data_IF_219082094239
#
_entry.id   IF_219082094239
#
_cell.length_a   1.000
_cell.length_b   1.000
_cell.length_c   1.000
_cell.angle_alpha   90.00
_cell.angle_beta   90.00
_cell.angle_gamma   90.00
#
_symmetry.space_group_name_H-M   'P 1'
#
loop_
_entity.id
_entity.type
_entity.pdbx_description
1 polymer ?
#
# COMPACT_ATOMS: atom_id res chain seq x y z
N UNK A 1 43.59 21.42 31.12
CA UNK A 1 42.02 22.14 31.15
C UNK A 1 42.57 22.66 29.66
N UNK A 2 41.73 23.12 28.53
CA UNK A 2 41.65 23.24 27.51
C UNK A 2 41.02 22.92 26.57
N UNK A 3 40.37 24.75 26.76
CA UNK A 3 38.77 24.94 26.09
C UNK A 3 38.63 24.48 24.46
N UNK A 4 38.23 23.28 24.37
CA UNK A 4 38.09 22.86 22.10
C UNK A 4 36.89 23.57 22.00
N UNK A 5 36.97 24.51 20.96
CA UNK A 5 35.59 25.12 20.53
C UNK A 5 35.18 24.61 19.70
N UNK A 6 33.93 24.66 19.58
CA UNK A 6 32.51 24.22 18.85
C UNK A 6 33.07 24.61 17.23
N UNK A 7 32.90 23.54 16.84
CA UNK A 7 32.95 24.35 15.48
C UNK A 7 31.92 23.55 14.51
N UNK A 8 30.93 24.77 14.75
CA UNK A 8 29.44 23.85 13.51
C UNK A 8 30.03 24.07 12.47
N UNK A 9 29.93 22.53 11.77
CA UNK A 9 30.18 22.89 10.45
C UNK A 9 28.68 22.72 9.60
N UNK A 10 28.29 23.96 9.33
CA UNK A 10 27.20 24.26 8.32
C UNK A 10 27.39 23.99 7.69
N UNK A 11 27.07 22.49 6.66
CA UNK A 11 27.42 21.78 5.49
C UNK A 11 25.89 22.22 4.48
N UNK A 12 25.81 23.36 4.60
CA UNK A 12 24.78 23.73 3.03
C UNK A 12 25.08 23.13 1.82
N UNK A 13 24.01 22.17 1.94
CA UNK A 13 24.04 21.84 0.46
C UNK A 13 22.85 21.77 0.11
N UNK A 14 22.58 22.95 -0.77
CA UNK A 14 21.88 23.57 -1.41
C UNK A 14 21.41 22.17 -3.00
N UNK A 15 20.23 21.69 -2.64
CA UNK A 15 19.68 20.37 -3.68
C UNK A 15 18.44 21.11 -3.65
N UNK A 16 18.36 22.39 -4.24
CA UNK A 16 16.69 22.76 -5.36
C UNK A 16 16.38 21.46 -5.63
N UNK A 17 15.58 21.46 -4.52
CA UNK A 17 14.48 20.49 -5.31
C UNK A 17 13.60 21.46 -5.96
N UNK A 18 13.36 21.59 -7.42
CA UNK A 18 12.20 22.17 -8.51
C UNK A 18 11.18 21.33 -8.13
N UNK A 19 10.78 21.77 -6.92
CA UNK A 19 9.14 21.63 -6.89
C UNK A 19 8.15 22.65 -7.68
N UNK A 20 8.14 21.56 -8.91
CA UNK A 20 7.63 22.68 -10.01
C UNK A 20 6.04 22.01 -9.63
N UNK A 21 5.50 23.22 -9.08
CA UNK A 21 4.23 23.77 -8.91
C UNK A 21 3.22 22.79 -10.17
N UNK A 22 3.05 22.24 -9.83
CA UNK A 22 2.07 21.50 -11.27
C UNK A 22 1.01 22.57 -11.72
N UNK A 23 1.23 22.71 -12.80
CA UNK A 23 0.00 23.75 -13.36
C UNK A 23 -1.12 23.01 -13.62
N UNK A 24 -1.99 22.71 -12.95
CA UNK A 24 -3.28 22.31 -12.79
C UNK A 24 -3.86 23.29 -14.00
N UNK A 25 -3.61 23.83 -14.47
CA UNK A 25 -4.47 24.67 -15.76
C UNK A 25 -4.07 24.11 -16.81
N UNK A 26 -3.50 22.79 -17.10
CA UNK A 26 -3.65 22.47 -18.32
C UNK A 26 -4.73 21.41 -18.31
N UNK A 27 -5.08 20.88 -16.80
CA UNK A 27 -5.78 19.60 -16.63
C UNK A 27 -7.06 20.18 -16.31
N UNK A 28 -7.92 21.15 -16.70
CA UNK A 28 -9.01 21.69 -16.31
C UNK A 28 -9.80 21.55 -17.39
N UNK A 29 -10.09 20.68 -18.37
CA UNK A 29 -10.95 20.46 -19.15
C UNK A 29 -11.82 19.40 -18.48
N UNK A 30 -12.98 19.86 -17.32
CA UNK A 30 -13.26 18.22 -16.56
C UNK A 30 -14.67 17.40 -16.94
N UNK A 31 -14.52 17.76 -18.16
CA UNK A 31 -15.21 16.79 -19.14
C UNK A 31 -14.30 15.28 -19.45
N UNK A 32 -13.01 15.36 -20.07
CA UNK A 32 -12.16 14.46 -20.71
C UNK A 32 -11.23 13.63 -19.41
N UNK A 33 -11.07 14.25 -18.16
CA UNK A 33 -10.88 13.03 -17.10
C UNK A 33 -11.89 12.26 -16.48
N UNK A 34 -13.39 12.68 -16.29
CA UNK A 34 -14.28 11.79 -16.31
C UNK A 34 -14.40 10.45 -17.26
N UNK A 35 -14.10 10.81 -18.43
CA UNK A 35 -14.60 10.22 -19.83
C UNK A 35 -13.67 8.83 -20.23
N UNK A 36 -12.29 8.94 -19.40
CA UNK A 36 -11.29 8.38 -19.73
C UNK A 36 -10.89 7.14 -18.37
N UNK A 37 -11.49 7.97 -17.16
CA UNK A 37 -11.07 7.17 -16.45
C UNK A 37 -11.93 6.17 -16.08
N UNK A 38 -13.29 6.14 -16.75
CA UNK A 38 -14.05 5.19 -17.28
C UNK A 38 -14.06 4.49 -18.01
N UNK A 39 -12.85 4.40 -19.36
CA UNK A 39 -12.41 3.86 -20.24
C UNK A 39 -11.37 3.11 -20.04
N UNK A 40 -10.30 3.24 -18.78
CA UNK A 40 -9.36 2.00 -18.31
C UNK A 40 -10.37 0.67 -18.63
N UNK A 41 -9.85 -0.30 -19.18
CA UNK A 41 -10.59 -1.33 -18.86
C UNK A 41 -9.41 -2.49 -17.80
N UNK A 42 -10.60 -3.28 -17.52
CA UNK A 42 -10.06 -4.09 -16.28
C UNK A 42 -9.07 -4.87 -16.29
N UNK A 43 -8.58 -5.26 -17.66
CA UNK A 43 -7.13 -5.96 -18.13
C UNK A 43 -5.99 -4.76 -17.98
N UNK A 44 -6.11 -3.84 -18.49
CA UNK A 44 -5.23 -2.58 -18.48
C UNK A 44 -5.12 -2.40 -17.01
N UNK A 45 -5.86 -2.17 -16.07
CA UNK A 45 -5.60 -2.42 -14.58
C UNK A 45 -4.65 -3.30 -14.02
N UNK A 46 -4.90 -4.53 -14.24
CA UNK A 46 -4.53 -5.82 -14.00
C UNK A 46 -3.08 -5.97 -14.51
N UNK A 47 -2.94 -5.61 -15.88
CA UNK A 47 -1.51 -5.55 -16.51
C UNK A 47 -0.42 -4.48 -15.52
N UNK A 48 -0.89 -2.58 -15.57
CA UNK A 48 -0.30 -2.31 -14.91
C UNK A 48 0.11 -2.46 -13.39
N UNK A 49 -0.72 -3.36 -12.70
CA UNK A 49 -0.33 -3.67 -11.42
C UNK A 49 0.50 -5.12 -11.70
N UNK A 50 0.54 -5.85 -12.50
CA UNK A 50 1.79 -6.90 -12.45
C UNK A 50 3.28 -6.06 -13.11
N UNK A 51 2.85 -5.46 -13.88
CA UNK A 51 4.49 -4.20 -14.31
C UNK A 51 4.60 -3.50 -12.43
N UNK A 52 3.76 -3.03 -11.52
CA UNK A 52 3.98 -2.11 -10.84
C UNK A 52 4.56 -3.30 -9.94
N UNK A 53 4.15 -4.19 -9.29
CA UNK A 53 4.56 -4.91 -8.74
C UNK A 53 5.62 -6.11 -9.00
N UNK A 54 6.06 -6.11 -10.03
CA UNK A 54 7.50 -6.33 -10.58
C UNK A 54 8.59 -5.46 -10.74
N UNK A 55 8.29 -4.03 -10.78
CA UNK A 55 9.04 -3.03 -10.75
C UNK A 55 9.60 -3.10 -9.06
N UNK A 56 8.51 -2.89 -8.20
CA UNK A 56 8.98 -2.79 -6.69
C UNK A 56 9.59 -3.98 -6.16
N UNK A 57 9.39 -4.93 -6.73
CA UNK A 57 10.22 -6.61 -6.28
C UNK A 57 11.79 -5.96 -6.41
N UNK A 58 12.12 -5.14 -7.97
CA UNK A 58 12.92 -5.15 -8.54
C UNK A 58 13.62 -4.20 -7.50
N UNK A 59 12.97 -2.39 -7.20
CA UNK A 59 13.57 -1.78 -7.12
C UNK A 59 13.87 -1.35 -5.52
N UNK A 60 13.04 -2.72 -4.52
CA UNK A 60 13.41 -2.75 -3.14
C UNK A 60 13.85 -4.34 -3.19
N UNK A 61 14.62 -4.34 -1.73
CA UNK A 61 15.28 -5.23 -1.51
C UNK A 61 14.58 -6.43 -0.36
N UNK A 62 14.05 -7.50 -1.32
CA UNK A 62 13.39 -8.79 -1.77
C UNK A 62 14.20 -9.45 -0.21
N UNK A 63 13.66 -10.17 0.90
CA UNK A 63 14.56 -10.64 1.72
C UNK A 63 14.29 -12.63 0.93
N UNK A 64 15.90 -12.99 1.35
CA UNK A 64 15.99 -14.45 0.66
C UNK A 64 15.04 -15.54 1.44
N UNK A 65 14.43 -16.73 0.92
CA UNK A 65 13.67 -17.01 1.31
C UNK A 65 14.10 -18.16 2.45
N UNK A 66 15.57 -17.99 3.11
CA UNK A 66 16.39 -18.60 4.21
C UNK A 66 16.50 -17.44 5.78
N UNK A 67 16.10 -16.55 5.05
CA UNK A 67 15.81 -15.23 5.97
C UNK A 67 14.89 -15.32 7.19
N UNK A 68 15.07 -15.18 8.24
CA UNK A 68 14.01 -15.51 8.91
C UNK A 68 12.56 -14.51 9.24
N UNK A 69 12.73 -13.17 8.69
CA UNK A 69 11.31 -12.90 7.94
C UNK A 69 10.86 -13.02 6.84
N UNK A 70 11.43 -13.84 5.90
CA UNK A 70 10.44 -14.54 4.91
C UNK A 70 10.07 -16.00 5.56
N UNK A 71 10.80 -16.94 6.65
CA UNK A 71 10.38 -18.01 6.92
C UNK A 71 8.68 -17.41 8.05
N UNK A 72 9.45 -16.50 9.02
CA UNK A 72 8.35 -16.10 9.66
C UNK A 72 7.15 -15.34 8.69
N UNK A 73 7.02 -15.05 7.64
CA UNK A 73 5.73 -14.67 7.25
C UNK A 73 5.21 -16.29 6.12
N UNK A 74 6.54 -17.08 5.76
CA UNK A 74 5.78 -18.14 4.81
C UNK A 74 4.81 -18.95 5.97
N UNK A 75 5.27 -18.79 7.38
CA UNK A 75 4.51 -19.78 8.51
C UNK A 75 3.16 -18.45 9.00
N UNK A 76 3.34 -17.41 9.02
CA UNK A 76 2.04 -16.65 8.80
C UNK A 76 1.01 -16.73 8.42
N UNK A 77 1.71 -16.81 6.44
CA UNK A 77 0.42 -17.08 5.43
C UNK A 77 0.05 -18.46 4.81
N UNK A 78 0.89 -19.34 5.80
CA UNK A 78 0.25 -21.13 5.56
C UNK A 78 -1.08 -21.48 5.40
N UNK A 79 -1.25 -21.39 4.00
CA UNK A 79 -2.67 -21.50 3.71
C UNK A 79 -3.38 -20.87 3.12
N UNK A 80 -2.84 -19.74 2.67
CA UNK A 80 -3.08 -18.19 2.30
C UNK A 80 -3.10 -18.16 1.10
N UNK A 81 -2.63 -19.64 -0.12
CA UNK A 81 -2.19 -19.31 -1.34
C UNK A 81 -3.08 -18.63 -2.58
N UNK A 82 -4.53 -19.04 -1.64
CA UNK A 82 -5.79 -18.40 -2.37
C UNK A 82 -6.88 -18.20 -1.28
N UNK A 83 -7.41 -16.03 -1.77
CA UNK A 83 -8.75 -16.07 -0.85
C UNK A 83 -9.74 -15.61 -2.18
N UNK A 84 -10.81 -16.60 -2.19
CA UNK A 84 -12.19 -16.43 -2.77
C UNK A 84 -11.54 -16.15 -4.35
N UNK A 85 -11.06 -17.40 -4.96
CA UNK A 85 -10.13 -16.83 -6.45
C UNK A 85 -9.21 -15.95 -6.42
N UNK A 86 -8.61 -14.81 -5.54
CA UNK A 86 -7.62 -14.51 -5.86
C UNK A 86 -6.25 -15.12 -5.21
N UNK A 87 -5.24 -15.57 -6.09
CA UNK A 87 -3.99 -16.17 -5.76
C UNK A 87 -2.98 -15.47 -5.17
N UNK A 88 -2.39 -15.81 -4.41
CA UNK A 88 -1.52 -14.33 -3.46
C UNK A 88 -0.69 -15.11 -3.48
N UNK A 89 0.35 -13.64 -3.64
CA UNK A 89 2.34 -14.06 -3.45
C UNK A 89 2.86 -13.17 -2.51
N UNK A 90 3.36 -13.43 -1.61
CA UNK A 90 3.93 -12.87 -0.17
C UNK A 90 5.50 -12.49 -0.33
N UNK A 91 5.69 -11.18 -0.31
CA UNK A 91 7.26 -11.54 0.37
C UNK A 91 7.53 -10.20 0.88
N UNK A 92 8.73 -10.41 1.59
CA UNK A 92 9.26 -9.62 2.22
C UNK A 92 10.09 -8.62 2.05
N UNK A 93 9.68 -7.15 1.68
CA UNK A 93 10.63 -5.73 1.85
C UNK A 93 11.61 -5.57 3.34
N UNK A 94 13.20 -5.39 3.16
CA UNK A 94 13.77 -5.18 3.69
C UNK A 94 13.96 -3.17 4.08
N UNK A 95 12.98 -3.32 4.82
CA UNK A 95 13.53 -1.33 5.10
C UNK A 95 12.40 -1.44 6.67
N UNK A 96 13.31 -0.44 7.24
CA UNK A 96 12.84 0.04 8.35
C UNK A 96 11.32 0.68 9.01
N UNK A 97 10.76 0.81 7.53
CA UNK A 97 9.01 1.87 7.19
C UNK A 97 8.54 0.62 8.03
N UNK A 98 7.33 1.05 8.57
CA UNK A 98 6.63 0.23 8.99
C UNK A 98 5.02 0.23 7.90
N UNK A 99 5.02 -0.33 7.29
CA UNK A 99 3.79 -0.82 6.24
C UNK A 99 3.99 -2.26 5.46
N UNK A 100 2.47 -2.41 4.67
CA UNK A 100 2.48 -3.02 4.14
C UNK A 100 1.62 -2.91 2.46
N UNK A 101 1.11 -3.68 1.66
CA UNK A 101 0.18 -3.29 0.62
C UNK A 101 -0.17 -4.63 -0.03
N UNK A 102 -0.92 -4.58 -0.94
CA UNK A 102 -1.60 -5.44 -1.56
C UNK A 102 -2.00 -4.65 -3.27
N UNK A 103 -1.70 -5.44 -3.55
CA UNK A 103 -2.28 -5.44 -5.44
C UNK A 103 -3.28 -6.14 -6.06
N UNK A 104 -4.16 -5.46 -7.00
CA UNK A 104 -4.95 -6.31 -7.75
C UNK A 104 -4.63 -7.63 -7.98
N UNK A 105 -3.45 -7.72 -8.54
CA UNK A 105 -3.24 -9.42 -8.72
C UNK A 105 -2.70 -10.18 -7.75
N UNK A 106 -2.80 -9.84 -7.24
CA UNK A 106 -2.40 -10.78 -5.43
C UNK A 106 -1.32 -10.53 -4.96
N UNK A 107 -0.55 -10.01 -5.48
CA UNK A 107 0.87 -9.58 -4.75
C UNK A 107 0.63 -8.63 -3.66
N UNK A 108 1.28 -9.70 -2.20
CA UNK A 108 1.24 -8.48 -0.92
C UNK A 108 2.57 -8.70 -0.56
N UNK A 109 3.38 -7.33 -0.15
CA UNK A 109 4.16 -6.98 0.61
C UNK A 109 4.40 -6.44 2.16
N UNK A 110 4.99 -6.82 2.54
CA UNK A 110 4.84 -6.72 4.31
C UNK A 110 6.27 -6.13 4.30
N UNK A 111 6.46 -4.93 4.90
CA UNK A 111 8.08 -4.72 5.62
C UNK A 111 8.68 -4.88 6.55
N UNK A 112 10.16 -5.13 7.12
CA UNK A 112 10.58 -5.68 7.98
C UNK A 112 10.36 -4.70 9.22
N UNK A 113 10.12 -3.71 9.10
CA UNK A 113 9.58 -2.84 10.26
C UNK A 113 8.40 -3.19 10.98
N UNK A 114 7.36 -3.53 9.92
CA UNK A 114 6.23 -3.43 10.21
C UNK A 114 6.17 -5.12 11.30
N UNK A 115 7.18 -6.23 10.45
CA UNK A 115 7.15 -7.11 11.11
C UNK A 115 7.91 -7.07 12.64
N UNK A 116 8.83 -6.38 13.02
CA UNK A 116 9.44 -6.10 13.97
C UNK A 116 8.76 -5.82 14.91
N UNK A 117 7.59 -5.11 15.31
CA UNK A 117 6.56 -4.26 15.62
C UNK A 117 5.24 -4.91 16.52
N UNK A 118 5.61 -5.84 15.12
CA UNK A 118 4.00 -6.99 15.17
C UNK A 118 4.20 -7.87 15.82
N UNK A 119 3.21 -8.91 16.56
CA UNK A 119 2.87 -10.43 16.80
C UNK A 119 2.49 -11.03 15.62
N UNK A 120 2.46 -12.07 15.25
CA UNK A 120 2.14 -13.18 14.03
C UNK A 120 0.86 -12.39 13.68
N UNK A 121 0.15 -12.07 14.87
CA UNK A 121 -1.98 -12.30 14.76
C UNK A 121 -1.77 -10.92 13.89
N UNK A 122 -1.28 -9.64 15.12
CA UNK A 122 -1.41 -8.23 14.17
C UNK A 122 -0.53 -8.38 12.61
N UNK A 123 0.44 -8.97 12.28
CA UNK A 123 0.45 -9.19 10.75
C UNK A 123 -0.74 -9.74 9.84
N UNK A 124 -0.76 -10.78 10.35
CA UNK A 124 -2.41 -11.54 9.60
C UNK A 124 -3.51 -10.60 9.64
N UNK A 125 -3.40 -9.65 10.94
CA UNK A 125 -4.72 -8.75 10.61
C UNK A 125 -4.38 -7.98 9.31
N UNK A 126 -3.11 -6.96 9.39
CA UNK A 126 -3.21 -6.17 8.37
C UNK A 126 -3.21 -6.50 7.24
N UNK A 127 -2.38 -8.41 6.99
CA UNK A 127 -2.67 -8.95 5.46
C UNK A 127 -4.28 -8.84 5.21
N UNK A 128 -5.05 -9.34 5.93
CA UNK A 128 -6.44 -9.21 5.69
C UNK A 128 -7.11 -8.18 5.60
N UNK A 129 -6.83 -7.00 5.92
CA UNK A 129 -6.95 -5.74 5.66
C UNK A 129 -6.61 -5.36 4.32
N UNK A 130 -5.18 -5.30 3.86
CA UNK A 130 -5.04 -5.41 2.41
C UNK A 130 -5.34 -6.19 1.66
N UNK A 131 -6.17 -7.41 1.87
CA UNK A 131 -6.59 -8.66 0.70
C UNK A 131 -8.19 -7.73 0.80
N UNK A 132 -8.84 -7.38 1.74
CA UNK A 132 -9.92 -6.40 1.77
C UNK A 132 -9.62 -5.32 1.08
N UNK A 133 -8.68 -4.52 0.90
CA UNK A 133 -8.40 -3.12 0.04
C UNK A 133 -9.01 -4.29 -1.54
N UNK A 134 -8.31 -4.98 -2.00
CA UNK A 134 -8.16 -5.91 -2.89
C UNK A 134 -9.25 -6.19 -3.64
N UNK A 135 -10.27 -6.81 -2.28
CA UNK A 135 -11.25 -8.08 -2.59
C UNK A 135 -12.49 -6.78 -3.19
N UNK A 136 -12.26 -5.66 -2.15
CA UNK A 136 -13.47 -4.64 -2.64
C UNK A 136 -13.56 -3.60 -3.39
N UNK A 137 -12.02 -3.69 -4.26
CA UNK A 137 -11.89 -3.20 -5.58
C UNK A 137 -11.50 -1.86 -5.33
N UNK A 138 -10.88 -1.59 -3.99
CA UNK A 138 -9.78 -0.08 -3.52
C UNK A 138 -8.71 -0.21 -4.47
N UNK A 139 -8.16 -1.06 -4.62
CA UNK A 139 -6.36 -1.32 -5.11
C UNK A 139 -6.83 -0.96 -6.56
N UNK A 140 -7.85 -1.85 -7.21
CA UNK A 140 -7.29 -1.43 -8.40
C UNK A 140 -8.10 -0.07 -8.60
N UNK A 141 -8.88 0.67 -8.02
CA UNK A 141 -9.52 2.00 -7.87
C UNK A 141 -8.34 2.65 -8.25
N UNK A 142 -7.49 2.92 -7.00
CA UNK A 142 -6.20 3.40 -6.87
C UNK A 142 -5.31 3.72 -7.75
N UNK A 143 -4.80 2.12 -8.43
CA UNK A 143 -4.27 1.78 -9.44
C UNK A 143 -4.34 2.52 -10.90
N UNK A 144 -5.88 2.63 -10.82
CA UNK A 144 -6.80 3.22 -11.68
C UNK A 144 -6.30 4.69 -11.76
N UNK A 145 -6.32 5.34 -10.96
CA UNK A 145 -6.18 6.96 -10.37
C UNK A 145 -5.07 7.36 -10.46
N UNK A 146 -3.70 6.02 -10.30
CA UNK A 146 -2.71 6.40 -10.79
C UNK A 146 -2.10 6.41 -12.20
N UNK A 147 -2.65 5.67 -12.80
CA UNK A 147 -2.28 5.20 -14.44
C UNK A 147 -3.04 6.47 -14.88
N UNK A 148 -3.89 7.01 -14.67
CA UNK A 148 -4.42 8.21 -15.10
C UNK A 148 -3.79 9.49 -14.71
N UNK A 149 -3.43 9.49 -13.63
CA UNK A 149 -2.06 10.64 -12.88
C UNK A 149 -0.81 10.57 -13.67
N UNK A 150 -0.31 9.76 -14.01
CA UNK A 150 1.17 9.54 -14.90
C UNK A 150 0.84 9.90 -16.47
N UNK A 151 -0.38 9.25 -17.34
CA UNK A 151 -0.27 9.59 -18.42
C UNK A 151 -1.26 11.02 -19.19
N UNK A 152 -1.52 11.73 -17.98
CA UNK A 152 -1.59 13.27 -17.52
C UNK A 152 -0.71 13.87 -17.67
N UNK A 153 0.78 13.54 -16.88
CA UNK A 153 1.83 14.25 -17.15
C UNK A 153 2.48 14.39 -18.40
N UNK A 154 2.52 13.01 -18.99
CA UNK A 154 3.20 12.56 -20.12
C UNK A 154 2.87 12.77 -21.40
N UNK A 155 1.39 13.98 -21.86
CA UNK A 155 0.58 14.25 -22.49
C UNK A 155 0.49 13.13 -23.57
N UNK A 156 0.67 11.84 -22.78
CA UNK A 156 0.42 10.40 -23.97
C UNK A 156 -1.57 10.34 -23.93
N UNK A 157 -2.17 10.72 -22.95
CA UNK A 157 -3.35 11.43 -23.55
C UNK A 157 -3.86 11.44 -24.49
N UNK A 158 -2.84 12.28 -25.28
CA UNK A 158 -3.30 12.62 -26.88
C UNK A 158 -3.61 11.14 -28.05
N UNK A 159 -2.60 9.95 -27.69
CA UNK A 159 -2.53 9.25 -28.10
C UNK A 159 -3.29 8.55 -29.47
N UNK A 160 -4.15 8.01 -27.93
CA UNK A 160 -5.25 6.91 -28.07
C UNK A 160 -4.52 5.84 -28.09
N UNK A 161 -3.93 5.69 -28.64
CA UNK A 161 -2.56 4.34 -28.71
C UNK A 161 -1.68 3.93 -28.01
N UNK A 162 -1.51 4.57 -26.61
CA UNK A 162 -0.43 4.32 -25.55
C UNK A 162 -0.61 2.88 -24.71
N UNK A 163 0.07 2.09 -25.46
CA UNK A 163 0.59 0.43 -25.62
C UNK A 163 0.96 0.77 -23.79
N UNK A 164 0.23 0.69 -22.39
CA UNK A 164 -0.15 0.39 -21.33
C UNK A 164 0.97 -0.66 -21.18
N UNK A 165 0.47 -1.91 -22.41
CA UNK A 165 1.58 -3.42 -21.90
C UNK A 165 2.99 -2.97 -22.01
N UNK A 166 3.94 -1.59 -22.25
CA UNK A 166 5.16 -1.31 -22.16
C UNK A 166 5.57 -0.06 -21.22
N UNK A 167 5.44 -0.03 -20.00
CA UNK A 167 6.14 1.09 -19.13
C UNK A 167 7.17 1.53 -19.16
N UNK A 168 7.82 2.50 -19.25
CA UNK A 168 9.32 2.43 -19.04
C UNK A 168 9.35 2.57 -17.36
N UNK A 169 10.90 2.25 -17.72
CA UNK A 169 11.15 2.06 -16.05
C UNK A 169 10.96 3.34 -15.10
N UNK A 170 10.88 4.49 -15.66
CA UNK A 170 10.90 5.88 -14.62
C UNK A 170 8.76 5.90 -14.54
N UNK A 171 8.08 5.67 -15.67
CA UNK A 171 7.12 5.57 -15.39
C UNK A 171 6.57 3.98 -14.67
N UNK A 172 6.85 3.44 -14.27
CA UNK A 172 6.76 2.31 -13.38
C UNK A 172 6.80 2.73 -12.27
N UNK A 173 8.21 3.41 -11.89
CA UNK A 173 8.49 3.63 -10.30
C UNK A 173 7.03 4.75 -10.33
N UNK A 174 6.73 6.12 -10.87
CA UNK A 174 5.89 7.01 -10.85
C UNK A 174 4.73 6.00 -10.22
N UNK A 175 4.14 5.18 -11.47
CA UNK A 175 2.78 4.43 -10.89
C UNK A 175 2.88 3.68 -9.70
N UNK A 176 4.16 2.92 -9.74
CA UNK A 176 4.16 2.15 -8.35
C UNK A 176 4.44 2.74 -6.74
N UNK A 177 4.86 4.26 -7.16
CA UNK A 177 4.83 5.11 -5.79
C UNK A 177 3.49 5.47 -5.71
N UNK A 178 3.07 6.20 -6.82
CA UNK A 178 1.57 6.79 -6.48
C UNK A 178 0.69 5.99 -6.35
N UNK A 179 0.89 4.29 -6.34
CA UNK A 179 -0.47 3.15 -5.76
C UNK A 179 0.19 3.09 -4.28
N UNK A 180 1.65 2.94 -4.27
CA UNK A 180 2.09 2.51 -2.34
C UNK A 180 1.58 3.63 -1.89
N UNK A 181 1.86 5.03 -2.14
CA UNK A 181 1.17 5.98 -1.26
C UNK A 181 -0.24 6.35 -1.32
N UNK A 182 -1.29 5.62 -2.27
CA UNK A 182 -2.37 6.12 -2.15
C UNK A 182 -3.21 5.99 -1.00
N UNK A 183 -4.08 7.42 -0.79
CA UNK A 183 -4.80 7.57 0.30
C UNK A 183 -5.93 6.81 0.18
N UNK A 184 -6.56 6.02 0.88
CA UNK A 184 -7.86 5.73 1.17
C UNK A 184 -8.76 6.35 1.86
N UNK A 185 -10.01 6.14 1.10
CA UNK A 185 -11.11 7.15 2.20
C UNK A 185 -11.56 6.64 3.33
N UNK A 186 -12.31 7.57 4.27
CA UNK A 186 -12.43 6.21 5.52
C UNK A 186 -13.37 5.19 5.54
N UNK A 187 -14.45 5.37 4.12
CA UNK A 187 -15.47 4.60 3.82
C UNK A 187 -14.64 3.70 3.30
N UNK A 188 -13.46 2.90 2.31
CA UNK A 188 -12.64 2.47 2.19
C UNK A 188 -12.11 1.61 2.98
N UNK A 189 -11.63 2.26 4.37
CA UNK A 189 -10.36 1.71 5.13
C UNK A 189 -12.02 1.31 6.56
N UNK A 190 -13.20 1.74 6.09
CA UNK A 190 -14.03 1.32 7.08
C UNK A 190 -14.31 -0.45 7.00
N UNK A 191 -14.56 -0.50 5.22
CA UNK A 191 -14.85 -1.59 4.69
C UNK A 191 -13.98 -2.48 4.72
N UNK A 192 -12.25 -2.00 4.53
CA UNK A 192 -11.64 -3.30 4.64
C UNK A 192 -10.94 -3.55 6.16
N UNK A 193 -11.25 -2.67 6.77
CA UNK A 193 -11.25 -2.96 8.18
C UNK A 193 -12.17 -4.36 8.58
N UNK A 194 -13.66 -3.97 8.51
CA UNK A 194 -14.57 -5.04 8.48
C UNK A 194 -14.28 -6.42 7.65
N UNK A 195 -13.75 -5.87 6.57
CA UNK A 195 -13.23 -7.84 6.11
C UNK A 195 -11.70 -8.20 6.51
N UNK A 196 -11.08 -7.33 6.76
CA UNK A 196 -9.94 -7.84 8.13
C UNK A 196 -10.28 -8.37 8.63
N UNK A 197 -11.71 -7.80 9.71
CA UNK A 197 -12.27 -8.43 11.09
C UNK A 197 -12.51 -10.31 10.28
N UNK A 198 -13.38 -10.14 9.44
CA UNK A 198 -13.99 -11.44 8.87
C UNK A 198 -13.15 -12.08 8.61
N UNK A 199 -12.43 -11.52 7.97
CA UNK A 199 -10.83 -12.60 7.38
C UNK A 199 -10.42 -13.47 8.56
N UNK A 200 -9.63 -12.84 9.49
CA UNK A 200 -9.43 -12.96 10.95
C UNK A 200 -10.07 -14.08 11.43
N UNK A 201 -11.33 -14.02 11.55
CA UNK A 201 -12.44 -14.99 11.52
C UNK A 201 -12.75 -16.28 11.41
N UNK A 202 -12.42 -16.31 10.08
CA UNK A 202 -13.00 -17.20 8.68
C UNK A 202 -11.76 -17.99 9.20
N UNK A 203 -10.39 -17.27 9.20
CA UNK A 203 -9.64 -18.67 9.47
C UNK A 203 -9.01 -18.52 10.82
N UNK A 204 -9.72 -18.35 11.52
CA UNK A 204 -9.73 -18.72 13.07
C UNK A 204 -8.42 -18.45 14.12
N UNK A 205 -8.38 -17.34 13.32
CA UNK A 205 -7.25 -15.91 13.94
C UNK A 205 -7.93 -14.89 15.15
N UNK A 206 -7.62 -14.83 16.17
CA UNK A 206 -8.15 -13.72 16.83
C UNK A 206 -7.59 -12.18 16.65
N UNK A 207 -9.17 -12.01 15.98
CA UNK A 207 -9.83 -10.53 15.88
C UNK A 207 -9.34 -9.51 16.31
N UNK A 208 -9.06 -9.62 17.83
CA UNK A 208 -8.92 -8.51 18.62
C UNK A 208 -7.11 -8.57 18.34
N UNK A 209 -6.39 -8.90 17.64
CA UNK A 209 -5.16 -8.52 17.15
C UNK A 209 -5.11 -7.29 15.71
N UNK A 210 -6.10 -7.46 15.00
CA UNK A 210 -6.23 -6.64 14.32
C UNK A 210 -6.71 -4.98 14.91
N UNK A 211 -7.21 -5.00 16.08
CA UNK A 211 -7.43 -3.45 17.41
C UNK A 211 -6.44 -3.40 17.55
N UNK A 212 -5.72 -4.40 18.56
CA UNK A 212 -4.03 -4.32 18.71
C UNK A 212 -3.12 -3.79 17.88
N UNK A 213 -3.19 -4.17 16.62
CA UNK A 213 -2.27 -3.42 15.51
C UNK A 213 -2.62 -1.64 15.36
N UNK A 214 -3.91 -1.30 15.46
CA UNK A 214 -4.61 -0.32 15.40
C UNK A 214 -4.03 0.94 16.37
N UNK A 215 -4.04 0.68 17.65
CA UNK A 215 -3.26 1.04 18.66
C UNK A 215 -1.83 1.41 18.49
N UNK A 216 -1.12 -0.03 18.01
CA UNK A 216 -0.01 0.32 18.15
C UNK A 216 0.80 1.56 17.01
N UNK A 217 0.27 1.58 15.54
CA UNK A 217 0.23 2.32 14.97
C UNK A 217 -0.35 3.80 15.10
N UNK A 218 -1.43 3.73 15.98
CA UNK A 218 -1.80 5.38 16.59
C UNK A 218 -0.32 5.99 17.43
N UNK A 219 0.44 4.95 18.03
CA UNK A 219 1.59 5.14 18.67
C UNK A 219 2.92 5.58 17.80
N UNK A 220 3.10 5.14 16.76
CA UNK A 220 4.37 4.98 16.00
C UNK A 220 4.33 6.10 14.64
N UNK A 221 3.31 6.36 14.36
CA UNK A 221 3.16 7.10 13.28
C UNK A 221 3.51 6.66 12.53
N UNK A 222 3.87 5.68 11.92
CA UNK A 222 4.15 5.26 10.46
C UNK A 222 3.24 4.84 9.52
N UNK A 223 2.00 4.09 9.92
CA UNK A 223 1.01 3.55 8.87
C UNK A 223 0.10 5.00 8.55
N UNK A 224 -0.16 6.00 9.48
CA UNK A 224 -1.16 7.07 9.45
C UNK A 224 -0.75 7.44 8.52
N UNK A 225 0.11 8.06 7.38
CA UNK A 225 0.30 9.01 6.14
C UNK A 225 -0.63 7.97 5.00
N UNK A 226 -0.53 7.26 4.74
CA UNK A 226 -2.17 5.69 4.12
C UNK A 226 -3.33 5.82 4.62
N UNK A 227 -3.50 6.01 5.78
CA UNK A 227 -4.39 5.15 6.34
C UNK A 227 -4.69 5.80 7.81
N UNK A 228 -4.87 7.10 7.64
CA UNK A 228 -5.77 7.42 8.86
C UNK A 228 -6.80 7.42 9.72
N UNK A 229 -6.62 7.40 10.94
CA UNK A 229 -7.26 7.43 12.12
C UNK A 229 -7.53 6.06 12.45
N UNK A 230 -6.24 5.72 13.14
CA UNK A 230 -6.46 4.27 13.96
C UNK A 230 -7.32 4.21 15.19
N UNK A 231 -7.08 4.97 16.36
CA UNK A 231 -7.66 4.86 17.23
C UNK A 231 -9.12 4.49 17.50
N UNK A 232 -10.01 5.71 16.37
CA UNK A 232 -11.20 4.73 16.03
C UNK A 232 -11.65 4.10 15.53
N UNK A 233 -10.24 3.33 14.69
CA UNK A 233 -10.59 2.04 13.96
C UNK A 233 -10.48 1.32 15.15
N UNK A 234 -9.61 0.77 15.59
CA UNK A 234 -9.51 0.16 17.08
C UNK A 234 -10.85 0.00 17.74
N UNK A 235 -11.38 1.10 18.07
CA UNK A 235 -12.63 1.25 18.81
C UNK A 235 -13.63 0.66 18.07
N UNK A 236 -13.69 0.37 16.37
CA UNK A 236 -14.75 -0.19 16.00
C UNK A 236 -14.54 -1.87 15.66
N UNK A 237 -13.64 -2.01 15.32
CA UNK A 237 -13.19 -3.63 15.74
C UNK A 237 -13.35 -3.98 16.97
N UNK A 238 -13.25 -3.19 18.27
CA UNK A 238 -13.32 -3.92 19.65
C UNK A 238 -15.34 -4.26 19.88
N UNK A 239 -15.86 -2.89 19.24
CA UNK A 239 -17.42 -2.95 18.77
C UNK A 239 -18.25 -4.32 18.37
N UNK A 240 -17.72 -4.48 16.97
CA UNK A 240 -17.54 -6.10 16.57
C UNK A 240 -17.57 -6.83 17.16
N UNK A 241 -16.31 -7.11 18.11
CA UNK A 241 -16.09 -8.19 19.09
C UNK A 241 -16.76 -8.52 19.64
N UNK A 242 -17.49 -7.16 20.50
CA UNK A 242 -18.44 -7.19 21.84
C UNK A 242 -19.68 -7.33 21.33
N UNK A 243 -20.12 -7.08 19.59
CA UNK A 243 -21.55 -7.44 19.21
C UNK A 243 -21.53 -9.18 19.50
N UNK A 244 -20.75 -9.76 18.43
CA UNK A 244 -20.49 -11.24 18.39
C UNK A 244 -20.32 -12.07 19.37
N UNK A 245 -20.08 -11.70 20.63
CA UNK A 245 -19.58 -12.55 21.73
C UNK A 245 -21.40 -12.35 22.64
N UNK A 246 -22.89 -11.61 21.60
CA UNK A 246 -24.10 -11.78 22.58
C UNK A 246 -24.71 -12.63 21.39
#
# INVERSE_FOLDING_TARGET
MTIMRSTLCLAACLLAANASAIDLKGLTSTGMKAGKALTLSDAEVSAAADQACTYMDKDNQVVAGNDPYAQRLAKITQGLANEDGLNLNFKVYRTADVNAWAMANGCVRVYTGLMDMASDDEVRGVIGHEIGHVKLGHSKTKMRTALLASAGREGLAASGNGNLTQLSQGQLGELAEGFVNAQFSQKEESAADEYGYQFMKRHSYDPAALASMFRKLSSEGGLMSSHPGSEARAARIDAMIKKDKK
#
